data_IF_148284622961
#
_entry.id   IF_148284622961
#
_cell.length_a   1.000
_cell.length_b   1.000
_cell.length_c   1.000
_cell.angle_alpha   90.00
_cell.angle_beta   90.00
_cell.angle_gamma   90.00
#
_symmetry.space_group_name_H-M   'P 1'
#
loop_
_entity.id
_entity.type
_entity.pdbx_description
1 polymer ?
#
# COMPACT_ATOMS: atom_id res chain seq x y z
N UNK A 1 1.69 -21.09 -10.12
CA UNK A 1 0.28 -21.33 -10.10
C UNK A 1 -0.09 -21.40 -8.40
N UNK A 2 0.43 -22.41 -7.62
CA UNK A 2 0.00 -22.62 -6.62
C UNK A 2 0.57 -21.99 -5.25
N UNK A 3 1.40 -20.11 -5.60
CA UNK A 3 1.45 -19.22 -4.50
C UNK A 3 0.41 -17.84 -4.87
N UNK A 4 -0.25 -17.51 -5.56
CA UNK A 4 -1.10 -16.60 -6.20
C UNK A 4 -2.03 -16.54 -5.05
N UNK A 5 -2.48 -17.26 -4.91
CA UNK A 5 -3.68 -17.87 -4.16
C UNK A 5 -3.64 -17.89 -2.71
N UNK A 6 -2.46 -18.58 -2.12
CA UNK A 6 -2.16 -17.64 -0.87
C UNK A 6 -1.57 -16.10 -0.47
N UNK A 7 -1.05 -15.82 -1.44
CA UNK A 7 -0.96 -14.23 -1.38
C UNK A 7 -2.52 -13.54 -1.65
N UNK A 8 -3.10 -13.59 -2.03
CA UNK A 8 -4.34 -13.46 -2.39
C UNK A 8 -5.04 -13.22 -1.08
N UNK A 9 -5.31 -14.27 -0.79
CA UNK A 9 -6.18 -15.09 0.96
C UNK A 9 -4.97 -14.08 1.78
N UNK A 10 -3.11 -13.85 1.83
CA UNK A 10 -3.07 -12.71 3.04
C UNK A 10 -3.18 -11.42 2.56
N UNK A 11 -3.46 -10.88 1.64
CA UNK A 11 -3.90 -9.84 1.25
C UNK A 11 -5.72 -9.13 2.24
N UNK A 12 -6.86 -9.89 1.44
CA UNK A 12 -7.91 -10.13 1.96
C UNK A 12 -7.65 -10.48 3.84
N UNK A 13 -6.91 -11.43 3.97
CA UNK A 13 -6.93 -11.71 6.00
C UNK A 13 -6.05 -10.47 6.59
N UNK A 14 -5.07 -9.55 6.26
CA UNK A 14 -4.68 -8.08 6.23
C UNK A 14 -5.34 -7.30 6.36
N UNK A 15 -6.49 -7.17 5.30
CA UNK A 15 -7.36 -6.15 5.01
C UNK A 15 -8.54 -6.22 5.88
N UNK A 16 -8.97 -7.49 6.24
CA UNK A 16 -9.99 -8.03 7.38
C UNK A 16 -9.34 -7.59 8.85
N UNK A 17 -8.01 -8.03 8.82
CA UNK A 17 -7.20 -7.45 10.35
C UNK A 17 -7.61 -6.85 10.52
N UNK A 18 -7.01 -5.31 9.75
CA UNK A 18 -7.12 -4.13 9.62
C UNK A 18 -8.11 -3.46 9.86
N UNK A 19 -9.56 -4.04 9.28
CA UNK A 19 -10.83 -3.50 9.16
C UNK A 19 -11.43 -3.87 10.82
N UNK A 20 -10.88 -5.16 11.30
CA UNK A 20 -11.44 -5.26 12.70
C UNK A 20 -10.29 -4.14 13.61
N UNK A 21 -9.29 -4.07 13.25
CA UNK A 21 -8.32 -3.51 14.52
C UNK A 21 -8.36 -1.84 14.17
N UNK A 22 -9.26 -1.33 13.31
CA UNK A 22 -9.16 -0.01 13.06
C UNK A 22 -10.91 0.61 13.63
N UNK A 23 -11.50 -0.61 13.59
CA UNK A 23 -12.33 -0.24 14.44
C UNK A 23 -12.88 -0.53 16.11
N UNK A 24 -11.47 -0.86 16.56
CA UNK A 24 -11.01 -1.13 17.76
C UNK A 24 -10.24 -0.05 18.45
N UNK A 25 -9.82 0.44 17.62
CA UNK A 25 -8.01 1.31 17.96
C UNK A 25 -7.63 2.22 16.52
N UNK A 26 -8.71 3.74 17.11
CA UNK A 26 -7.87 4.40 16.08
C UNK A 26 -6.84 5.29 16.48
N UNK A 27 -5.95 5.10 15.61
CA UNK A 27 -4.91 6.46 15.63
C UNK A 27 -3.82 6.24 14.67
N UNK A 28 -3.35 7.35 14.05
CA UNK A 28 -2.11 7.30 13.26
C UNK A 28 -1.01 6.08 13.10
N UNK A 29 -0.44 5.86 14.30
CA UNK A 29 0.28 4.79 14.27
C UNK A 29 -0.06 3.42 14.02
N UNK A 30 -1.29 3.21 13.82
CA UNK A 30 -2.10 2.12 13.14
C UNK A 30 -2.10 1.65 12.10
N UNK A 31 -2.77 2.64 11.25
CA UNK A 31 -2.55 3.29 10.16
C UNK A 31 -1.03 2.98 9.35
N UNK A 32 0.01 3.74 10.08
CA UNK A 32 1.25 3.43 9.72
C UNK A 32 1.32 1.90 9.54
N UNK A 33 1.82 1.03 10.53
CA UNK A 33 1.84 -0.32 10.52
C UNK A 33 0.78 -0.84 10.08
N UNK A 34 -0.19 -0.83 9.66
CA UNK A 34 -0.87 -1.22 8.75
C UNK A 34 -0.90 -0.88 7.09
N UNK A 35 0.10 0.12 6.48
CA UNK A 35 0.50 0.48 5.53
C UNK A 35 2.15 -0.56 5.40
N UNK A 36 2.72 -0.26 6.30
CA UNK A 36 3.78 -0.64 6.37
C UNK A 36 3.57 -2.29 6.13
N UNK A 37 2.61 -3.21 6.20
CA UNK A 37 2.19 -4.58 6.51
C UNK A 37 1.80 -4.34 4.91
N UNK A 38 0.94 -3.48 4.69
CA UNK A 38 0.85 -3.88 2.75
C UNK A 38 1.77 -3.92 1.75
N UNK A 39 2.93 -2.81 2.36
CA UNK A 39 4.09 -3.07 1.71
C UNK A 39 4.80 -4.33 1.49
N UNK A 40 4.66 -4.79 2.86
CA UNK A 40 5.11 -6.02 2.82
C UNK A 40 4.80 -7.61 2.64
N UNK A 41 3.55 -7.35 2.28
CA UNK A 41 2.95 -8.07 1.52
C UNK A 41 3.10 -8.47 -0.21
N UNK A 42 3.09 -7.04 -0.53
CA UNK A 42 3.56 -6.34 -1.70
C UNK A 42 5.21 -7.47 -2.04
N UNK A 43 5.72 -7.21 -1.23
CA UNK A 43 7.40 -7.51 -1.59
C UNK A 43 7.09 -9.41 -1.52
N UNK A 44 6.23 -10.14 -0.84
CA UNK A 44 6.30 -11.84 -0.56
C UNK A 44 5.67 -11.86 -2.10
N UNK A 45 4.90 -11.02 -2.48
CA UNK A 45 4.05 -11.72 -3.86
C UNK A 45 4.61 -11.72 -5.05
N UNK A 46 6.00 -11.48 -5.02
CA UNK A 46 6.88 -11.67 -6.41
C UNK A 46 7.50 -13.19 -6.59
N UNK A 47 7.14 -13.09 -7.68
CA UNK A 47 6.82 -14.44 -8.11
C UNK A 47 8.54 -15.00 -8.94
N UNK A 48 9.38 -14.21 -9.05
CA UNK A 48 10.49 -14.29 -9.66
C UNK A 48 11.93 -13.09 -9.67
N UNK A 49 13.11 -13.36 -8.90
CA UNK A 49 13.74 -11.87 -8.65
C UNK A 49 14.59 -12.08 -10.21
N UNK A 50 13.68 -11.73 -10.74
CA UNK A 50 14.82 -10.89 -12.01
C UNK A 50 15.33 -9.68 -12.01
N UNK A 51 16.56 -9.44 -10.99
CA UNK A 51 17.05 -8.45 -10.52
C UNK A 51 17.64 -7.18 -11.92
N UNK A 52 16.03 -6.62 -12.50
CA UNK A 52 16.50 -5.63 -12.86
C UNK A 52 17.01 -4.32 -12.31
N UNK A 53 18.02 -3.47 -12.45
CA UNK A 53 18.63 -2.36 -11.35
C UNK A 53 17.87 -1.06 -11.94
N UNK A 54 17.11 -1.13 -12.17
CA UNK A 54 16.14 0.54 -12.56
C UNK A 54 16.29 1.52 -11.44
N UNK A 55 17.35 2.14 -10.86
CA UNK A 55 17.25 3.15 -9.91
C UNK A 55 16.49 3.75 -10.31
N UNK A 56 16.03 4.80 -11.21
CA UNK A 56 14.79 5.93 -11.46
C UNK A 56 13.72 4.91 -11.17
N UNK A 57 12.89 4.12 -11.20
CA UNK A 57 12.34 3.48 -11.06
C UNK A 57 12.01 3.47 -9.70
N UNK A 58 13.08 2.76 -8.91
CA UNK A 58 12.84 2.58 -7.45
C UNK A 58 12.35 4.19 -6.50
N UNK A 59 12.92 4.80 -7.34
CA UNK A 59 12.92 6.49 -6.64
C UNK A 59 11.83 7.01 -6.62
N UNK A 60 11.31 7.05 -8.27
CA UNK A 60 9.95 7.30 -8.67
C UNK A 60 8.51 6.33 -7.34
N UNK A 61 9.36 5.11 -7.41
CA UNK A 61 7.94 4.23 -6.34
C UNK A 61 8.29 4.84 -4.82
N UNK A 62 9.24 5.03 -4.37
CA UNK A 62 9.72 5.25 -3.29
C UNK A 62 8.85 6.83 -2.67
N UNK A 63 9.15 7.65 -3.44
CA UNK A 63 8.31 9.37 -3.98
C UNK A 63 6.86 8.59 -3.92
N UNK A 64 6.62 7.91 -4.60
CA UNK A 64 5.13 7.66 -4.80
C UNK A 64 4.37 6.98 -2.93
N UNK A 65 4.79 6.00 -2.37
CA UNK A 65 5.00 5.95 -1.28
C UNK A 65 4.80 6.62 -0.28
N UNK A 66 5.72 7.62 0.03
CA UNK A 66 5.68 8.83 0.99
C UNK A 66 4.60 9.89 0.70
N UNK A 67 4.10 9.97 -0.32
CA UNK A 67 2.84 10.50 -0.87
C UNK A 67 1.44 9.50 -0.24
N UNK A 68 1.25 8.52 -0.45
CA UNK A 68 0.14 7.61 -0.08
C UNK A 68 0.52 7.93 1.18
N UNK A 69 1.42 7.40 2.19
CA UNK A 69 1.61 7.78 3.77
C UNK A 69 1.18 8.58 3.95
N UNK A 70 1.69 9.96 3.57
CA UNK A 70 1.24 11.50 3.73
C UNK A 70 0.02 11.80 3.34
N UNK A 71 -0.79 10.86 2.80
CA UNK A 71 -2.07 11.10 2.34
C UNK A 71 -2.80 10.67 3.51
N UNK A 72 -2.82 9.22 4.01
CA UNK A 72 -3.45 8.30 4.60
C UNK A 72 -3.16 8.51 6.61
N UNK A 73 -1.97 9.33 6.50
CA UNK A 73 -1.58 9.74 7.88
C UNK A 73 -2.41 11.29 8.33
N UNK A 74 -3.17 11.72 7.26
CA UNK A 74 -3.67 12.84 7.29
C UNK A 74 -1.84 13.96 7.39
N UNK A 75 -0.78 13.65 7.06
CA UNK A 75 0.50 14.72 7.10
C UNK A 75 -0.17 15.90 5.80
N UNK A 76 -0.53 15.70 5.06
CA UNK A 76 -0.70 16.69 4.10
C UNK A 76 -2.58 17.13 4.45
N UNK A 77 -2.24 18.18 4.95
CA UNK A 77 -3.85 19.43 4.79
C UNK A 77 -4.23 19.47 3.83
N UNK A 78 -4.53 19.05 2.59
CA UNK A 78 -5.13 19.43 1.85
C UNK A 78 -6.23 19.29 1.04
N UNK A 79 -7.56 19.15 1.88
CA UNK A 79 -8.50 19.28 1.99
C UNK A 79 -9.37 18.72 0.42
N UNK A 80 -9.03 20.17 -0.23
CA UNK A 80 -9.26 20.22 -1.85
C UNK A 80 -9.02 19.08 -2.86
N UNK A 81 -7.57 18.39 -2.34
CA UNK A 81 -7.04 17.43 -3.00
C UNK A 81 -7.54 16.27 -2.61
N UNK A 82 -8.36 16.08 -1.49
CA UNK A 82 -8.62 14.80 -1.08
C UNK A 82 -9.79 14.50 -1.26
N UNK A 83 -10.51 15.33 -1.45
CA UNK A 83 -11.63 15.57 -2.44
C UNK A 83 -11.89 15.08 -3.74
N UNK A 84 -10.86 15.58 -4.22
CA UNK A 84 -10.82 15.57 -5.78
C UNK A 84 -10.10 14.45 -6.32
N UNK A 85 -9.42 13.45 -5.16
CA UNK A 85 -9.21 12.46 -5.13
C UNK A 85 -10.26 11.09 -4.55
N UNK A 86 -11.01 11.66 -3.60
CA UNK A 86 -12.15 10.79 -3.58
C UNK A 86 -13.15 10.76 -4.69
N UNK A 87 -13.64 12.03 -5.34
CA UNK A 87 -14.43 12.13 -6.31
C UNK A 87 -14.20 11.24 -8.07
N UNK A 88 -12.71 11.34 -8.13
CA UNK A 88 -11.98 10.59 -8.85
C UNK A 88 -12.30 8.44 -8.79
N UNK A 89 -12.73 7.95 -7.38
CA UNK A 89 -12.41 6.88 -7.10
C UNK A 89 -11.42 6.32 -6.39
N UNK A 90 -9.85 7.17 -6.54
CA UNK A 90 -9.22 7.19 -5.56
C UNK A 90 -9.40 7.17 -3.93
N UNK A 91 -10.14 6.20 -3.37
CA UNK A 91 -10.63 5.96 -2.16
C UNK A 91 -9.51 5.28 -1.61
N UNK A 92 -9.71 5.16 -0.10
CA UNK A 92 -9.06 4.57 0.67
C UNK A 92 -8.87 3.10 0.45
N UNK A 93 -9.12 2.00 -0.11
CA UNK A 93 -9.31 1.06 -0.58
C UNK A 93 -8.36 0.71 -1.91
N UNK A 94 -8.10 1.83 -2.79
CA UNK A 94 -7.85 2.45 -4.39
C UNK A 94 -6.26 2.33 -3.49
N UNK A 95 -5.78 3.21 -2.81
CA UNK A 95 -4.29 3.95 -2.03
C UNK A 95 -4.17 2.26 -1.34
N UNK A 96 -4.56 1.34 -0.96
CA UNK A 96 -3.88 0.32 -0.10
C UNK A 96 -3.77 -0.87 -1.27
N UNK A 97 -4.30 -0.66 -2.00
CA UNK A 97 -4.02 -1.55 -3.40
C UNK A 97 -2.58 -1.66 -4.26
N UNK A 98 -2.61 -0.07 -4.44
CA UNK A 98 -1.80 0.98 -5.01
C UNK A 98 -0.30 0.88 -4.03
N UNK A 99 -0.74 0.91 -2.49
CA UNK A 99 0.49 0.58 -1.51
C UNK A 99 1.00 -1.26 -1.83
N UNK A 100 0.19 -1.95 -1.80
CA UNK A 100 0.87 -3.20 -2.01
C UNK A 100 1.26 -3.66 -3.81
N UNK A 101 1.21 -2.68 -4.57
CA UNK A 101 1.38 -3.08 -6.10
C UNK A 101 2.82 -2.10 -6.06
N UNK A 102 2.96 -0.91 -5.23
CA UNK A 102 4.22 -0.40 -5.10
C UNK A 102 5.46 -1.34 -4.86
N UNK A 103 4.83 -2.14 -3.09
CA UNK A 103 5.43 -3.26 -2.54
C UNK A 103 6.15 -4.34 -3.47
N UNK A 104 5.46 -4.92 -4.40
CA UNK A 104 5.43 -5.63 -5.46
C UNK A 104 6.28 -5.14 -6.44
N UNK A 105 5.95 -4.09 -6.77
CA UNK A 105 7.34 -3.76 -8.18
C UNK A 105 8.58 -2.78 -7.90
N UNK A 106 8.72 -2.30 -6.58
CA UNK A 106 9.84 -1.92 -6.36
C UNK A 106 11.32 -2.63 -5.74
N UNK A 107 10.40 -4.33 -5.54
CA UNK A 107 11.67 -5.32 -5.81
C UNK A 107 11.77 -6.31 -7.42
N UNK A 108 11.04 -5.67 -8.14
CA UNK A 108 11.04 -6.63 -9.51
C UNK A 108 11.98 -5.48 -9.85
N UNK A 109 11.70 -4.12 -9.88
CA UNK A 109 12.52 -3.33 -10.68
C UNK A 109 14.10 -3.10 -10.12
#
# INVERSE_FOLDING_TARGET
MKNTWTSLLVIIFSAFGYHLVSNFIGGRLLTFIYMSLLLLIGFFMNPKRSKNNRWVGKVLISLLVVFIFGIKLELFVFDEFYQLLNTIGMSGSFLDILLVYCGWVFYQI
#
